data_IF_215013145797
#
_entry.id   IF_215013145797
#
_cell.length_a   1.000
_cell.length_b   1.000
_cell.length_c   1.000
_cell.angle_alpha   90.00
_cell.angle_beta   90.00
_cell.angle_gamma   90.00
#
_symmetry.space_group_name_H-M   'P 1'
#
loop_
_entity.id
_entity.type
_entity.pdbx_description
1 polymer ?
#
# COMPACT_ATOMS: atom_id res chain seq x y z
N UNK A 1 7.51 -16.76 -22.29
CA UNK A 1 8.79 -15.87 -22.54
C UNK A 1 9.45 -17.04 -21.42
N UNK A 2 10.69 -17.21 -21.88
CA UNK A 2 11.78 -18.24 -20.72
C UNK A 2 12.03 -17.35 -19.81
N UNK A 3 12.39 -17.76 -18.21
CA UNK A 3 13.37 -16.28 -17.39
C UNK A 3 14.42 -16.91 -17.23
N UNK A 4 14.55 -17.55 -18.49
CA UNK A 4 16.44 -17.03 -19.33
C UNK A 4 16.18 -15.65 -20.20
N UNK A 5 15.45 -15.03 -20.69
CA UNK A 5 14.95 -14.09 -22.05
C UNK A 5 14.85 -13.01 -20.92
N UNK A 6 13.94 -12.90 -19.58
CA UNK A 6 14.09 -12.30 -18.82
C UNK A 6 15.02 -11.39 -18.20
N UNK A 7 16.00 -12.70 -17.65
CA UNK A 7 17.06 -12.22 -17.02
C UNK A 7 18.00 -11.77 -18.10
N UNK A 8 18.54 -11.96 -18.95
CA UNK A 8 19.32 -11.67 -20.05
C UNK A 8 18.89 -10.27 -20.80
N UNK A 9 17.67 -9.35 -20.31
CA UNK A 9 17.23 -8.21 -20.65
C UNK A 9 17.42 -6.97 -19.78
N UNK A 10 17.09 -7.95 -18.97
CA UNK A 10 17.28 -6.70 -17.63
C UNK A 10 18.89 -6.48 -17.07
N UNK A 11 19.86 -7.71 -17.26
CA UNK A 11 21.30 -7.38 -17.58
C UNK A 11 21.51 -6.53 -18.47
N UNK A 12 20.97 -6.60 -19.43
CA UNK A 12 21.92 -5.76 -20.49
C UNK A 12 21.43 -4.05 -20.41
N UNK A 13 20.88 -3.57 -19.21
CA UNK A 13 20.10 -2.16 -19.33
C UNK A 13 21.32 -2.04 -18.71
N UNK A 14 21.77 -0.64 -18.77
CA UNK A 14 22.34 0.32 -17.93
C UNK A 14 22.16 0.29 -16.31
N UNK A 15 23.05 0.20 -15.41
CA UNK A 15 22.87 0.13 -14.40
C UNK A 15 21.58 0.99 -13.59
N UNK A 16 21.51 2.34 -13.42
CA UNK A 16 20.47 2.80 -13.48
C UNK A 16 18.88 3.11 -14.25
N UNK A 17 19.03 2.31 -15.08
CA UNK A 17 17.52 1.99 -15.45
C UNK A 17 17.25 0.65 -14.91
N UNK A 18 17.82 -0.12 -14.82
CA UNK A 18 17.75 -1.34 -13.81
C UNK A 18 16.89 -1.00 -12.50
N UNK A 19 17.68 0.05 -11.51
CA UNK A 19 17.47 0.78 -10.68
C UNK A 19 15.94 1.67 -10.64
N UNK A 20 15.72 2.42 -11.99
CA UNK A 20 14.77 2.98 -11.99
C UNK A 20 13.02 1.67 -12.90
N UNK A 21 13.66 0.92 -13.44
CA UNK A 21 12.63 -0.53 -13.38
C UNK A 21 12.20 -0.87 -11.95
N UNK A 22 13.04 -1.13 -11.29
CA UNK A 22 12.72 -1.77 -9.82
C UNK A 22 11.80 -0.97 -9.47
N UNK A 23 12.30 0.97 -9.21
CA UNK A 23 11.25 1.50 -8.27
C UNK A 23 9.72 1.41 -8.99
N UNK A 24 9.96 1.53 -10.43
CA UNK A 24 8.17 1.12 -11.38
C UNK A 24 8.17 0.22 -10.70
N UNK A 25 8.52 -0.61 -10.49
CA UNK A 25 7.87 -2.24 -9.97
C UNK A 25 7.03 -2.25 -8.49
N UNK A 26 7.89 -1.86 -7.47
CA UNK A 26 8.00 -1.67 -6.02
C UNK A 26 6.79 -0.32 -6.10
N UNK A 27 6.94 0.56 -6.99
CA UNK A 27 5.50 2.17 -6.52
C UNK A 27 4.79 1.33 -7.17
N UNK A 28 4.39 0.44 -8.14
CA UNK A 28 3.38 -0.26 -9.11
C UNK A 28 2.54 -1.00 -7.58
N UNK A 29 3.64 -1.64 -6.89
CA UNK A 29 3.06 -2.65 -6.16
C UNK A 29 2.27 -2.35 -5.06
N UNK A 30 2.73 -1.22 -4.86
CA UNK A 30 2.50 -1.03 -3.25
C UNK A 30 1.10 -0.52 -3.95
N UNK A 31 0.74 0.60 -5.11
CA UNK A 31 -0.39 1.52 -5.64
C UNK A 31 -1.41 0.76 -5.88
N UNK A 32 -1.06 -0.76 -6.79
CA UNK A 32 -2.09 -1.78 -7.06
C UNK A 32 -2.35 -2.15 -5.82
N UNK A 33 -1.84 -2.57 -4.82
CA UNK A 33 -1.88 -3.74 -4.09
C UNK A 33 -2.98 -2.63 -2.99
N UNK A 34 -3.03 -1.28 -2.69
CA UNK A 34 -3.84 -0.72 -1.50
C UNK A 34 -5.28 -0.26 -2.83
N UNK A 35 -5.24 -0.27 -4.40
CA UNK A 35 -6.32 -0.48 -4.94
C UNK A 35 -7.46 -1.51 -4.34
N UNK A 36 -6.56 -2.96 -4.82
CA UNK A 36 -6.90 -3.89 -4.66
C UNK A 36 -7.65 -4.44 -3.70
N UNK A 37 -6.73 -3.75 -2.44
CA UNK A 37 -7.65 -3.36 -1.27
C UNK A 37 -9.33 -3.24 -1.07
N UNK A 38 -8.99 -2.03 -1.90
CA UNK A 38 -10.35 -1.21 -1.25
C UNK A 38 -11.22 -1.60 -2.25
N UNK A 39 -11.27 -2.34 -3.21
CA UNK A 39 -12.17 -3.09 -4.68
C UNK A 39 -12.70 -4.74 -4.50
N UNK A 40 -11.43 -5.22 -4.19
CA UNK A 40 -11.85 -6.99 -4.46
C UNK A 40 -11.40 -7.30 -2.93
N UNK A 41 -10.50 -6.42 -1.95
CA UNK A 41 -9.39 -7.05 -0.89
C UNK A 41 -10.53 -7.33 0.31
N UNK A 42 -9.74 -7.20 1.30
CA UNK A 42 -10.04 -7.60 2.97
C UNK A 42 -11.45 -6.39 3.28
N UNK A 43 -11.21 -5.53 2.22
CA UNK A 43 -12.14 -3.96 3.27
C UNK A 43 -13.80 -4.17 2.74
N UNK A 44 -13.59 -4.69 0.94
CA UNK A 44 -14.82 -5.27 0.73
C UNK A 44 -15.95 -6.29 1.46
N UNK A 45 -14.71 -6.97 1.70
CA UNK A 45 -15.26 -8.58 2.62
C UNK A 45 -15.56 -8.16 3.52
N UNK A 46 -15.02 -7.60 4.26
CA UNK A 46 -15.21 -7.00 5.70
C UNK A 46 -16.58 -6.06 5.93
N UNK A 47 -16.69 -5.11 5.01
CA UNK A 47 -17.65 -4.29 4.96
C UNK A 47 -18.99 -5.09 3.74
N UNK A 48 -19.33 -6.66 3.27
CA UNK A 48 -20.33 -7.40 3.37
C UNK A 48 -20.83 -7.06 1.54
N UNK A 49 -19.67 -6.22 1.22
CA UNK A 49 -19.58 -5.97 -0.37
C UNK A 49 -19.54 -7.06 -1.60
N UNK A 50 -19.23 -7.98 -1.52
CA UNK A 50 -18.67 -8.87 -2.33
C UNK A 50 -20.28 -9.94 -2.72
N UNK A 51 -20.11 -10.76 -4.11
CA UNK A 51 -20.76 -10.75 -4.61
C UNK A 51 -21.47 -12.18 -3.97
N UNK A 52 -20.96 -12.63 -2.97
CA UNK A 52 -21.70 -14.02 -2.43
C UNK A 52 -21.94 -12.99 -0.66
N UNK A 53 -23.47 -13.89 -0.17
CA UNK A 53 -23.24 -13.02 1.10
C UNK A 53 -22.40 -14.04 2.41
N UNK A 54 -21.49 -13.63 2.23
CA UNK A 54 -20.96 -14.41 3.66
C UNK A 54 -21.25 -13.49 4.69
N UNK A 55 -21.88 -13.81 5.65
CA UNK A 55 -22.15 -13.52 6.78
C UNK A 55 -21.41 -13.52 7.64
N UNK A 56 -20.20 -12.77 8.09
CA UNK A 56 -19.35 -12.65 9.25
C UNK A 56 -19.78 -11.93 10.04
N UNK A 57 -20.08 -12.56 11.05
CA UNK A 57 -19.95 -11.92 12.85
C UNK A 57 -18.98 -11.13 12.92
N UNK A 58 -19.38 -9.69 13.91
CA UNK A 58 -18.79 -8.84 13.98
C UNK A 58 -17.19 -8.92 14.74
N UNK A 59 -17.31 -10.24 15.40
CA UNK A 59 -16.39 -10.66 16.62
C UNK A 59 -14.59 -11.26 15.28
N UNK A 60 -15.81 -12.08 14.22
CA UNK A 60 -14.58 -12.28 13.35
C UNK A 60 -14.25 -11.60 12.16
N UNK A 61 -14.70 -10.58 12.08
CA UNK A 61 -14.34 -9.14 11.22
C UNK A 61 -13.68 -8.93 11.65
N UNK A 62 -13.27 -9.03 13.20
CA UNK A 62 -12.05 -7.83 13.85
C UNK A 62 -10.76 -8.84 13.80
N UNK A 63 -11.00 -10.30 14.21
CA UNK A 63 -10.17 -11.32 14.10
C UNK A 63 -9.44 -11.47 12.83
N UNK A 64 -10.37 -11.53 11.91
CA UNK A 64 -9.65 -11.27 10.58
C UNK A 64 -8.97 -9.98 9.90
N UNK A 65 -9.65 -9.09 10.71
CA UNK A 65 -8.70 -7.52 10.05
C UNK A 65 -7.54 -8.04 10.85
N UNK A 66 -7.12 -8.31 12.28
CA UNK A 66 -6.08 -8.30 12.67
C UNK A 66 -5.35 -9.44 12.21
N UNK A 67 -5.39 -10.37 12.08
CA UNK A 67 -4.96 -11.51 11.29
C UNK A 67 -3.97 -10.95 9.88
N UNK A 68 -5.15 -10.37 9.22
CA UNK A 68 -4.63 -9.51 7.81
C UNK A 68 -3.65 -8.69 8.47
N UNK A 69 -4.10 -7.34 8.60
CA UNK A 69 -3.15 -6.20 9.10
C UNK A 69 -1.68 -6.54 9.29
N UNK A 70 -2.11 -7.49 10.60
CA UNK A 70 -0.44 -7.64 11.06
C UNK A 70 0.88 -7.94 10.19
N UNK A 71 -0.01 -8.70 9.26
CA UNK A 71 0.81 -9.30 7.54
C UNK A 71 1.02 -8.08 6.82
N UNK A 72 -0.30 -7.48 6.46
CA UNK A 72 0.12 -6.64 5.30
C UNK A 72 0.63 -5.20 5.32
N UNK A 73 0.07 -4.84 6.82
CA UNK A 73 0.92 -3.53 7.21
C UNK A 73 2.66 -3.94 6.84
N UNK A 74 3.32 -4.85 7.58
CA UNK A 74 4.74 -4.51 7.42
C UNK A 74 5.08 -4.97 5.60
N UNK A 75 4.59 -5.51 5.00
CA UNK A 75 5.16 -5.76 3.53
C UNK A 75 4.25 -4.23 2.50
N UNK A 76 3.45 -3.51 3.12
CA UNK A 76 3.39 -1.83 2.63
C UNK A 76 4.58 -1.38 3.21
N UNK A 77 4.87 -1.27 4.26
CA UNK A 77 5.67 -0.34 5.01
C UNK A 77 6.97 -0.88 4.73
N UNK A 78 7.43 -2.01 4.35
CA UNK A 78 8.41 -2.63 3.68
C UNK A 78 8.82 -1.98 1.84
N UNK A 79 7.68 -2.38 1.27
CA UNK A 79 7.98 -1.83 -0.31
C UNK A 79 8.09 -0.60 -0.29
N UNK A 80 7.15 0.68 0.39
CA UNK A 80 7.09 1.81 0.54
C UNK A 80 8.85 2.67 0.63
N UNK A 81 8.99 2.18 2.06
CA UNK A 81 10.87 2.18 2.29
C UNK A 81 11.64 1.57 0.77
N UNK A 82 11.69 0.24 0.51
CA UNK A 82 12.32 0.14 -0.49
C UNK A 82 11.82 0.67 -1.95
N UNK A 83 10.91 1.17 -2.25
CA UNK A 83 10.03 2.12 -3.16
C UNK A 83 10.83 3.03 -2.99
N UNK A 84 11.41 4.29 -2.14
CA UNK A 84 11.84 5.38 -1.75
C UNK A 84 13.42 5.33 -1.83
N UNK A 85 14.06 4.32 -1.15
CA UNK A 85 15.02 4.11 -1.86
C UNK A 85 15.82 4.46 -3.25
N UNK A 86 15.15 2.86 -3.71
CA UNK A 86 14.94 2.89 -5.16
C UNK A 86 15.10 4.47 -6.34
N UNK A 87 14.13 5.12 -5.92
CA UNK A 87 13.76 6.49 -6.29
C UNK A 87 14.72 7.14 -6.34
N UNK A 88 15.14 7.38 -5.31
CA UNK A 88 16.15 8.48 -4.22
C UNK A 88 17.57 7.95 -5.07
N UNK A 89 17.64 6.72 -5.29
CA UNK A 89 19.07 6.18 -5.71
C UNK A 89 18.72 6.43 -7.30
N UNK A 90 17.79 6.16 -7.87
CA UNK A 90 17.52 6.50 -9.26
C UNK A 90 17.80 8.49 -9.58
N UNK A 91 17.27 8.82 -8.20
CA UNK A 91 17.25 10.54 -8.69
C UNK A 91 18.84 10.71 -8.61
N UNK A 92 19.81 10.24 -7.68
CA UNK A 92 21.30 10.39 -7.25
C UNK A 92 21.98 10.17 -8.84
N UNK A 93 21.46 8.63 -9.32
CA UNK A 93 22.35 8.69 -10.55
C UNK A 93 21.77 9.13 -12.19
N UNK A 94 20.63 9.50 -11.96
CA UNK A 94 20.28 10.55 -13.44
C UNK A 94 20.59 12.00 -13.24
N UNK A 95 21.05 12.12 -11.95
CA UNK A 95 21.38 13.47 -11.69
C UNK A 95 22.34 14.29 -13.03
N UNK A 96 23.27 13.57 -13.62
CA UNK A 96 24.21 14.12 -14.25
C UNK A 96 23.50 14.07 -16.26
N UNK A 97 22.94 12.84 -16.01
CA UNK A 97 22.43 12.21 -17.66
C UNK A 97 21.16 12.63 -18.23
N UNK A 98 20.23 12.78 -16.72
CA UNK A 98 18.68 13.31 -17.14
C UNK A 98 18.69 14.30 -15.93
N UNK A 99 18.40 15.61 -15.94
CA UNK A 99 18.03 16.25 -14.72
C UNK A 99 16.17 15.96 -14.75
N UNK A 100 15.71 16.33 -15.74
CA UNK A 100 14.27 15.68 -15.42
C UNK A 100 13.85 14.68 -14.92
N UNK A 101 14.46 13.69 -15.59
CA UNK A 101 14.08 12.23 -14.79
C UNK A 101 14.81 12.31 -13.33
N UNK A 102 15.76 12.78 -13.01
CA UNK A 102 16.36 12.96 -11.51
C UNK A 102 15.62 13.59 -10.63
N UNK A 103 14.33 14.43 -11.18
CA UNK A 103 13.57 15.81 -10.48
C UNK A 103 12.88 14.56 -9.91
N UNK A 104 12.13 14.05 -11.15
CA UNK A 104 10.80 13.24 -11.09
C UNK A 104 10.80 12.34 -10.10
N UNK A 105 12.26 11.30 -10.03
CA UNK A 105 12.44 10.36 -9.29
C UNK A 105 12.22 10.83 -7.54
N UNK A 106 12.87 11.86 -7.59
CA UNK A 106 13.14 12.45 -6.14
C UNK A 106 12.18 12.83 -5.46
N UNK A 107 11.11 13.35 -6.82
CA UNK A 107 9.43 13.37 -6.17
C UNK A 107 9.00 12.22 -6.11
N UNK A 108 8.66 11.10 -7.14
CA UNK A 108 8.43 9.92 -6.56
C UNK A 108 9.09 9.22 -5.23
N UNK A 109 10.26 9.48 -4.77
CA UNK A 109 10.92 9.06 -3.58
C UNK A 109 10.56 9.26 -2.39
N UNK A 110 10.09 10.74 -2.18
CA UNK A 110 10.08 11.58 -1.54
C UNK A 110 8.09 11.27 -1.27
N UNK A 111 7.42 11.51 -1.98
CA UNK A 111 6.21 11.05 -2.14
C UNK A 111 5.79 9.53 -1.52
N UNK A 112 6.71 8.80 -1.78
CA UNK A 112 6.51 7.41 -1.17
C UNK A 112 6.59 7.09 0.37
N UNK A 113 7.49 8.34 0.75
CA UNK A 113 7.95 8.33 1.72
C UNK A 113 6.67 8.72 2.90
N UNK A 114 6.14 9.96 2.44
CA UNK A 114 4.54 10.20 2.65
C UNK A 114 3.83 9.96 3.31
N UNK A 115 3.79 8.58 2.59
CA UNK A 115 2.97 7.30 3.17
C UNK A 115 2.78 7.29 4.36
N UNK A 116 3.90 7.27 5.13
CA UNK A 116 4.19 6.91 6.86
C UNK A 116 3.39 8.17 7.95
N UNK A 117 3.85 9.28 7.35
CA UNK A 117 3.22 10.11 8.49
C UNK A 117 2.10 10.46 7.60
N UNK A 118 1.05 10.50 6.36
CA UNK A 118 -0.24 10.64 6.02
C UNK A 118 -1.01 9.36 6.57
N UNK A 119 -0.12 8.44 6.83
CA UNK A 119 -0.94 7.28 7.92
C UNK A 119 -1.06 7.20 9.77
N UNK A 120 -0.16 8.22 9.82
CA UNK A 120 -0.33 8.50 11.20
C UNK A 120 -1.50 10.38 11.17
N UNK A 121 -1.12 10.65 10.55
CA UNK A 121 -2.02 12.22 10.75
C UNK A 121 -3.56 11.63 10.18
N UNK A 122 -3.59 11.05 9.24
CA UNK A 122 -5.10 10.41 8.63
C UNK A 122 -5.50 9.96 10.15
N UNK A 123 -4.98 8.97 11.00
CA UNK A 123 -5.30 8.89 12.39
C UNK A 123 -5.83 7.06 11.84
N UNK A 124 -4.81 6.26 11.28
CA UNK A 124 -4.94 5.03 10.31
C UNK A 124 -4.52 4.37 12.08
N UNK A 125 -3.26 4.27 12.51
CA UNK A 125 -3.07 3.87 13.70
C UNK A 125 -4.18 3.51 15.21
N UNK A 126 -4.90 4.59 15.56
CA UNK A 126 -5.60 4.19 16.65
C UNK A 126 -6.69 3.06 15.89
N UNK A 127 -7.35 3.14 15.23
CA UNK A 127 -8.33 2.84 14.49
C UNK A 127 -7.90 1.29 14.42
N UNK A 128 -6.57 0.63 14.05
CA UNK A 128 -5.85 -0.46 13.85
C UNK A 128 -5.61 -0.84 15.47
N UNK A 129 -5.07 -0.66 16.52
CA UNK A 129 -5.00 -0.66 17.89
C UNK A 129 -6.64 -0.52 18.38
N UNK A 130 -7.63 -0.18 18.16
CA UNK A 130 -9.12 -0.23 18.51
C UNK A 130 -9.53 -1.34 18.26
N UNK A 131 -9.04 -1.98 16.73
CA UNK A 131 -9.38 -3.14 15.88
C UNK A 131 -8.97 -4.44 16.25
N UNK A 132 -7.64 -4.38 16.82
CA UNK A 132 -6.76 -5.72 17.35
C UNK A 132 -7.54 -5.06 18.74
N UNK A 133 -7.63 -4.76 19.71
CA UNK A 133 -8.01 -5.04 20.91
C UNK A 133 -9.64 -5.60 20.64
N UNK A 134 -10.49 -5.47 20.13
CA UNK A 134 -11.44 -5.97 20.55
C UNK A 134 -11.42 -7.03 19.72
N UNK A 135 -10.85 -7.41 19.12
CA UNK A 135 -10.21 -8.70 18.03
C UNK A 135 -10.04 -9.74 19.80
N UNK A 136 -9.02 -9.32 20.50
CA UNK A 136 -9.08 -9.93 21.90
C UNK A 136 -9.60 -9.96 23.02
N UNK A 137 -10.60 -9.65 22.90
CA UNK A 137 -11.38 -9.02 24.17
C UNK A 137 -12.78 -10.74 23.76
N UNK A 138 -12.76 -11.04 24.83
CA UNK A 138 -13.88 -12.43 24.71
C UNK A 138 -15.27 -12.08 25.76
N UNK A 139 -15.05 -10.49 25.68
CA UNK A 139 -16.35 -10.31 26.97
C UNK A 139 -17.99 -11.38 26.36
N UNK A 140 -18.43 -12.02 27.59
CA UNK A 140 -19.86 -12.97 27.57
C UNK A 140 -21.04 -12.09 28.40
N UNK A 141 -20.97 -10.89 28.30
CA UNK A 141 -21.96 -10.04 28.63
C UNK A 141 -22.63 -9.37 27.08
N UNK A 142 -24.13 -9.79 26.99
CA UNK A 142 -24.61 -9.73 25.19
C UNK A 142 -24.54 -8.58 25.42
N UNK A 143 -25.21 -7.24 26.24
CA UNK A 143 -25.57 -5.82 26.02
C UNK A 143 -23.57 -5.19 25.68
N UNK A 144 -22.65 -5.62 26.17
CA UNK A 144 -21.24 -5.52 25.86
C UNK A 144 -20.78 -6.34 24.34
N UNK A 145 -21.30 -7.23 23.62
CA UNK A 145 -21.17 -7.45 22.69
C UNK A 145 -21.87 -6.67 21.54
N UNK A 146 -23.47 -5.87 21.63
CA UNK A 146 -24.04 -5.63 20.79
C UNK A 146 -23.37 -4.13 20.09
N UNK A 147 -22.59 -3.23 21.16
CA UNK A 147 -21.95 -2.33 21.13
C UNK A 147 -20.53 -2.39 20.51
N UNK A 148 -19.76 -3.71 20.90
CA UNK A 148 -18.35 -3.62 20.30
C UNK A 148 -18.84 -4.16 18.46
N UNK A 149 -19.86 -5.06 18.78
CA UNK A 149 -19.89 -5.36 17.46
C UNK A 149 -20.50 -4.23 16.32
N UNK A 150 -20.92 -3.15 16.46
CA UNK A 150 -21.65 -1.88 16.05
C UNK A 150 -20.14 -0.93 15.75
N UNK A 151 -19.24 -1.18 16.88
CA UNK A 151 -18.36 -0.36 16.89
C UNK A 151 -17.45 -0.69 15.83
N UNK A 152 -17.31 -2.43 15.87
CA UNK A 152 -16.15 -3.38 14.62
C UNK A 152 -16.48 -2.25 13.04
N UNK A 153 -17.90 -2.39 13.30
CA UNK A 153 -18.68 -2.17 11.80
C UNK A 153 -17.92 -0.69 11.00
N UNK A 154 -18.24 0.25 12.58
CA UNK A 154 -17.61 1.35 12.31
C UNK A 154 -16.26 1.97 11.78
N UNK A 155 -15.70 1.08 12.53
CA UNK A 155 -14.07 1.08 12.86
C UNK A 155 -13.43 1.07 10.88
N UNK A 156 -14.19 -0.14 10.56
CA UNK A 156 -13.41 -0.88 9.56
C UNK A 156 -13.88 0.30 8.22
N UNK A 157 -14.97 0.55 8.32
CA UNK A 157 -15.85 1.54 7.27
C UNK A 157 -15.14 3.33 7.46
N UNK A 158 -14.54 3.36 8.79
CA UNK A 158 -13.75 4.70 9.00
C UNK A 158 -12.41 4.73 8.58
N UNK A 159 -11.65 3.47 8.66
CA UNK A 159 -10.16 2.73 8.59
C UNK A 159 -10.85 2.75 6.57
N UNK A 160 -11.75 2.50 6.20
CA UNK A 160 -11.64 2.59 4.68
C UNK A 160 -11.52 4.01 4.20
N UNK A 161 -12.53 4.73 4.38
CA UNK A 161 -12.61 6.35 4.28
C UNK A 161 -11.35 7.11 4.42
N UNK A 162 -10.47 6.64 5.57
CA UNK A 162 -9.63 7.43 5.85
C UNK A 162 -8.20 7.22 4.41
N UNK A 163 -8.56 5.40 4.03
CA UNK A 163 -7.70 5.27 3.79
C UNK A 163 -7.56 5.38 2.10
N UNK A 164 -8.82 5.82 1.62
CA UNK A 164 -9.10 6.24 0.40
C UNK A 164 -8.71 8.11 -0.04
N UNK A 165 -8.45 8.62 1.31
CA UNK A 165 -7.61 10.06 1.58
C UNK A 165 -5.74 9.71 1.21
N UNK A 166 -5.70 8.46 1.52
CA UNK A 166 -4.64 7.82 1.33
C UNK A 166 -4.30 8.08 -0.48
N UNK A 167 -5.17 7.00 -0.88
CA UNK A 167 -4.88 6.53 -2.09
C UNK A 167 -4.25 7.52 -3.16
N UNK A 168 -4.65 9.21 -3.10
CA UNK A 168 -3.58 10.00 -4.01
C UNK A 168 -2.27 9.92 -4.03
N UNK A 169 -1.70 9.70 -2.51
CA UNK A 169 -0.11 9.50 -2.19
C UNK A 169 -0.05 8.63 -3.17
N UNK A 170 -0.14 7.49 -3.10
CA UNK A 170 0.08 6.32 -3.68
C UNK A 170 0.35 6.37 -5.53
N UNK A 171 -0.90 6.97 -5.64
CA UNK A 171 -0.93 7.45 -7.09
C UNK A 171 -0.11 8.14 -7.86
N UNK A 172 0.26 9.11 -6.88
CA UNK A 172 1.58 10.36 -7.13
C UNK A 172 2.83 9.69 -7.71
N UNK A 173 2.71 8.63 -6.17
CA UNK A 173 4.33 8.18 -6.19
C UNK A 173 4.52 7.10 -7.45
N UNK A 174 3.52 6.66 -7.83
CA UNK A 174 3.63 5.51 -9.04
C UNK A 174 3.41 6.16 -10.36
N UNK A 175 2.56 7.53 -9.87
CA UNK A 175 2.63 8.27 -11.89
C UNK A 175 4.01 8.85 -12.37
N UNK A 176 4.42 9.55 -11.11
CA UNK A 176 5.61 10.44 -10.97
C UNK A 176 6.75 9.25 -11.54
N UNK A 177 6.50 8.01 -11.10
CA UNK A 177 7.58 6.67 -11.25
C UNK A 177 7.80 6.80 -12.70
N UNK A 178 6.33 6.26 -12.93
CA UNK A 178 5.93 5.76 -14.36
C UNK A 178 6.37 7.15 -15.55
N UNK A 179 5.97 8.06 -15.65
CA UNK A 179 6.48 9.18 -16.10
C UNK A 179 7.78 9.31 -16.67
N UNK A 180 8.80 8.75 -15.20
CA UNK A 180 10.46 8.89 -15.59
C UNK A 180 10.85 7.52 -16.30
N UNK A 181 9.65 6.16 -16.43
CA UNK A 181 10.27 4.95 -16.97
C UNK A 181 9.96 5.34 -18.39
N UNK A 182 8.58 5.94 -18.63
CA UNK A 182 8.38 6.37 -20.27
C UNK A 182 9.47 7.79 -20.78
N UNK A 183 9.69 8.32 -20.19
CA UNK A 183 10.89 9.38 -20.25
C UNK A 183 12.41 8.52 -20.65
N UNK A 184 12.37 7.57 -19.73
CA UNK A 184 13.88 6.92 -20.27
C UNK A 184 14.11 6.22 -21.67
N UNK A 185 12.75 5.81 -21.92
CA UNK A 185 12.50 5.22 -22.84
C UNK A 185 13.58 3.68 -23.65
N UNK A 186 14.40 3.41 -22.29
CA UNK A 186 15.23 2.48 -22.71
C UNK A 186 14.75 1.00 -21.82
N UNK A 187 13.56 1.37 -20.84
CA UNK A 187 13.40 0.43 -19.91
C UNK A 187 11.78 0.38 -20.59
#
# INVERSE_FOLDING_TARGET
MSTTTLINAITSLPAPSITLALGGLTTAYVFFSNIAETQRGVIPFLNGRLISPVTLDDKDRAKLWNVYFDSAAKWIVGSSIVSSLLNLTTSYLYRKSSPLISKITLGSGITSLLILPATVILGLLPINQRLMELSENDNDNIKSLEKEEEEVKKLIKLWEEKHLNRLPIYAIAWSLNMLAILLDGRV
#
